data_IF_011758062369
#
_entry.id   IF_011758062369
#
_cell.length_a   1.000
_cell.length_b   1.000
_cell.length_c   1.000
_cell.angle_alpha   90.00
_cell.angle_beta   90.00
_cell.angle_gamma   90.00
#
_symmetry.space_group_name_H-M   'P 1'
#
loop_
_entity.id
_entity.type
_entity.pdbx_description
1 polymer ?
#
# COMPACT_ATOMS: atom_id res chain seq x y z
N UNK A 1 13.02 3.72 18.31
CA UNK A 1 12.51 3.85 16.68
C UNK A 1 12.13 2.52 16.00
N UNK A 2 11.07 2.52 16.18
CA UNK A 2 10.85 0.52 16.19
C UNK A 2 11.31 0.06 14.36
N UNK A 3 12.23 -0.66 14.33
CA UNK A 3 13.26 -1.06 13.25
C UNK A 3 12.57 -2.98 13.46
N UNK A 4 12.47 -2.96 12.04
CA UNK A 4 12.50 -4.30 11.80
C UNK A 4 13.75 -4.97 11.54
N UNK A 5 13.83 -6.26 11.79
CA UNK A 5 15.60 -6.37 11.49
C UNK A 5 15.99 -6.56 10.18
N UNK A 6 14.26 -7.26 9.54
CA UNK A 6 14.32 -6.57 8.18
C UNK A 6 14.80 -5.61 7.10
N UNK A 7 14.70 -4.53 8.11
CA UNK A 7 14.45 -3.23 7.59
C UNK A 7 13.45 -2.41 6.69
N UNK A 8 12.46 -3.69 6.90
CA UNK A 8 11.34 -3.00 5.60
C UNK A 8 10.19 -2.22 6.69
N UNK A 9 9.87 -1.27 5.80
CA UNK A 9 8.84 -0.52 6.27
C UNK A 9 7.61 -1.25 7.18
N UNK A 10 7.65 -0.27 8.11
CA UNK A 10 6.45 -1.36 9.56
C UNK A 10 5.33 -0.07 9.24
N UNK A 11 4.30 -1.24 9.50
CA UNK A 11 2.85 -0.15 9.99
C UNK A 11 2.55 -1.02 11.13
N UNK A 12 1.71 -0.29 11.85
CA UNK A 12 1.59 -0.71 13.20
C UNK A 12 -0.10 -1.06 13.20
N UNK A 13 -0.90 -0.77 12.72
CA UNK A 13 -1.99 -1.24 12.49
C UNK A 13 -2.32 -1.75 10.86
N UNK A 14 -2.97 -2.41 10.40
CA UNK A 14 -3.97 -2.80 9.66
C UNK A 14 -4.29 -1.82 8.38
N UNK A 15 -4.73 -1.01 9.48
CA UNK A 15 -5.15 0.27 8.47
C UNK A 15 -4.33 1.02 7.94
N UNK A 16 -3.22 1.00 8.57
CA UNK A 16 -2.10 1.61 7.89
C UNK A 16 -1.39 1.28 7.01
N UNK A 17 -1.47 -0.42 7.09
CA UNK A 17 -1.28 -0.86 6.03
C UNK A 17 -1.54 -0.94 4.40
N UNK A 18 -3.30 -1.10 4.79
CA UNK A 18 -4.32 -1.13 3.65
C UNK A 18 -4.11 0.26 2.86
N UNK A 19 -4.11 1.28 3.72
CA UNK A 19 -3.85 2.68 2.98
C UNK A 19 -2.43 2.84 2.00
N UNK A 20 -1.16 2.41 2.78
CA UNK A 20 -0.21 2.34 2.25
C UNK A 20 -0.19 1.51 0.90
N UNK A 21 -0.94 0.02 1.05
CA UNK A 21 -0.88 -0.60 -0.03
C UNK A 21 -1.88 -0.01 -1.34
N UNK A 22 -2.47 0.86 -1.08
CA UNK A 22 -3.54 1.61 -2.28
C UNK A 22 -2.59 2.89 -2.68
N UNK A 23 -1.86 3.06 -1.77
CA UNK A 23 -0.89 4.36 -2.18
C UNK A 23 0.29 3.97 -3.22
N UNK A 24 0.59 2.94 -2.59
CA UNK A 24 1.45 1.91 -3.80
C UNK A 24 1.22 2.05 -5.36
N UNK A 25 0.15 1.62 -5.43
CA UNK A 25 -0.81 1.52 -6.66
C UNK A 25 -1.05 2.37 -6.89
N UNK A 26 -1.39 3.97 -6.36
CA UNK A 26 -1.61 4.91 -7.13
C UNK A 26 -0.46 5.78 -8.11
N UNK A 27 0.54 5.79 -6.94
CA UNK A 27 2.13 6.16 -7.13
C UNK A 27 2.82 5.20 -8.55
N UNK A 28 2.91 3.98 -8.50
CA UNK A 28 3.24 2.82 -9.15
C UNK A 28 2.33 2.34 -9.76
N UNK A 29 1.83 2.71 -11.93
CA UNK A 29 1.02 2.25 -11.99
C UNK A 29 1.35 0.68 -12.23
N UNK A 30 2.54 -0.04 -12.31
CA UNK A 30 2.63 -1.57 -12.43
C UNK A 30 2.72 -1.97 -10.96
N UNK A 31 2.69 -1.77 -9.88
CA UNK A 31 3.44 -2.19 -8.76
C UNK A 31 2.78 -3.58 -8.59
N UNK A 32 4.07 -4.33 -8.32
CA UNK A 32 3.40 -5.93 -7.89
C UNK A 32 2.95 -5.97 -6.67
N UNK A 33 2.94 -5.10 -5.29
CA UNK A 33 2.85 -5.18 -4.79
C UNK A 33 0.89 -5.77 -4.00
N UNK A 34 0.76 -7.00 -3.60
CA UNK A 34 -0.41 -7.62 -3.77
C UNK A 34 -0.92 -7.29 -2.37
N UNK A 35 -0.67 -7.84 -1.38
CA UNK A 35 -0.89 -7.55 -0.01
C UNK A 35 0.17 -7.23 1.42
N UNK A 36 -0.63 -7.22 2.51
CA UNK A 36 0.67 -7.11 3.57
C UNK A 36 0.56 -8.54 4.67
N UNK A 37 1.41 -8.87 5.38
CA UNK A 37 1.55 -9.65 6.55
C UNK A 37 1.75 -9.30 7.82
N UNK A 38 2.04 -9.43 8.85
CA UNK A 38 2.42 -9.69 10.05
C UNK A 38 3.40 -10.14 10.00
N UNK A 39 4.66 -9.84 10.62
CA UNK A 39 6.07 -9.99 10.60
C UNK A 39 6.48 -10.48 11.65
N UNK A 40 7.00 -11.92 12.17
CA UNK A 40 7.04 -12.77 13.12
C UNK A 40 8.43 -12.19 14.18
N UNK A 41 9.12 -11.32 13.42
CA UNK A 41 10.58 -10.88 13.99
C UNK A 41 9.96 -9.62 14.82
N UNK A 42 9.25 -8.41 14.44
CA UNK A 42 9.09 -7.35 14.86
C UNK A 42 7.73 -7.13 15.82
N UNK A 43 6.74 -7.97 14.99
CA UNK A 43 5.12 -8.19 15.34
C UNK A 43 4.20 -7.23 14.66
N UNK A 44 4.96 -6.61 13.85
CA UNK A 44 3.94 -5.22 12.81
C UNK A 44 3.94 -5.90 11.35
N UNK A 45 3.10 -4.85 10.23
CA UNK A 45 2.95 -5.60 9.29
C UNK A 45 3.68 -4.63 7.85
N UNK A 46 3.74 -5.75 7.13
CA UNK A 46 4.87 -5.53 6.25
C UNK A 46 3.99 -5.78 4.40
N UNK A 47 4.28 -4.50 3.83
CA UNK A 47 3.61 -5.36 2.26
C UNK A 47 4.71 -6.41 1.65
N UNK A 48 3.97 -6.85 0.80
CA UNK A 48 4.63 -8.17 0.17
C UNK A 48 3.90 -8.07 -0.87
N UNK A 49 4.84 -8.64 -2.06
CA UNK A 49 4.62 -8.95 -3.84
C UNK A 49 3.19 -10.64 -4.21
N UNK A 50 4.10 -10.91 -2.79
CA UNK A 50 3.71 -12.53 -2.42
C UNK A 50 2.45 -13.06 -1.91
N UNK A 51 1.57 -13.66 -2.66
CA UNK A 51 -0.23 -14.07 -2.42
C UNK A 51 -1.05 -13.15 -3.04
N UNK A 52 -1.80 -13.46 -2.48
CA UNK A 52 -3.47 -13.05 -3.20
C UNK A 52 -3.61 -11.50 -3.17
N UNK A 53 -3.72 -10.78 -4.18
CA UNK A 53 -4.43 -9.43 -3.94
C UNK A 53 -5.16 -9.34 -3.38
N UNK A 54 -4.87 -7.96 -2.42
CA UNK A 54 -5.62 -7.75 -0.98
C UNK A 54 -7.36 -7.42 -1.22
N UNK A 55 -8.64 -7.59 -0.72
CA UNK A 55 -9.59 -7.12 -0.99
C UNK A 55 -10.22 -5.72 -1.39
N UNK A 56 -8.99 -4.91 -0.42
CA UNK A 56 -8.98 -3.40 -0.44
C UNK A 56 -8.45 -2.91 -1.63
N UNK A 57 -7.88 -3.56 -2.52
CA UNK A 57 -6.75 -3.26 -3.86
C UNK A 57 -7.78 -3.98 -5.06
N UNK A 58 -8.13 -4.91 -5.11
CA UNK A 58 -9.15 -5.16 -5.86
C UNK A 58 -10.44 -4.18 -6.01
N UNK A 59 -11.13 -3.96 -4.79
CA UNK A 59 -12.19 -3.36 -4.43
C UNK A 59 -11.93 -1.87 -5.40
N UNK A 60 -10.97 -0.83 -5.16
CA UNK A 60 -10.25 -0.11 -5.26
C UNK A 60 -9.67 -0.42 -7.01
N UNK A 61 -9.78 -0.91 -7.56
CA UNK A 61 -9.20 -1.14 -9.28
C UNK A 61 -10.74 -1.08 -9.77
N UNK A 62 -11.50 -2.52 -8.95
CA UNK A 62 -13.19 -2.20 -9.40
C UNK A 62 -14.03 -1.17 -9.60
N UNK A 63 -13.84 -0.18 -8.57
CA UNK A 63 -14.66 0.95 -8.44
C UNK A 63 -13.76 2.24 -8.96
N UNK A 64 -12.90 2.31 -9.81
CA UNK A 64 -12.19 3.14 -10.60
C UNK A 64 -11.37 3.76 -9.36
N UNK A 65 -11.42 3.87 -7.98
CA UNK A 65 -10.61 4.77 -7.17
C UNK A 65 -9.43 4.92 -7.04
N UNK A 66 -8.18 4.19 -7.52
CA UNK A 66 -7.23 4.17 -7.78
C UNK A 66 -6.37 5.20 -8.82
N UNK A 67 -7.49 5.65 -9.65
CA UNK A 67 -7.76 5.91 -11.22
C UNK A 67 -7.81 7.57 -10.73
N UNK A 68 -8.84 7.87 -9.63
CA UNK A 68 -9.57 9.05 -9.51
C UNK A 68 -8.22 9.77 -8.23
N UNK A 69 -7.80 8.66 -7.68
CA UNK A 69 -6.78 9.26 -6.28
C UNK A 69 -5.43 9.62 -7.30
N UNK A 70 -5.25 8.93 -8.47
CA UNK A 70 -3.92 9.39 -8.94
C UNK A 70 -3.95 10.69 -9.92
N UNK A 71 -5.65 10.98 -10.64
CA UNK A 71 -5.86 12.30 -10.97
C UNK A 71 -5.33 13.58 -9.84
N UNK A 72 -6.46 13.12 -8.98
CA UNK A 72 -5.96 13.84 -7.60
C UNK A 72 -4.59 14.05 -7.19
N UNK A 73 -3.76 13.44 -7.21
CA UNK A 73 -2.34 13.24 -6.90
C UNK A 73 -1.40 14.15 -8.05
N UNK A 74 -2.18 14.16 -9.25
CA UNK A 74 -1.46 14.70 -10.64
C UNK A 74 -2.07 15.69 -10.27
N UNK A 75 -3.09 16.32 -9.95
CA UNK A 75 -3.08 18.21 -10.04
C UNK A 75 -2.63 18.49 -8.55
N UNK A 76 -2.74 17.48 -7.71
CA UNK A 76 -2.13 18.48 -6.66
C UNK A 76 -0.48 18.47 -6.43
N UNK A 77 0.32 18.14 -7.35
CA UNK A 77 1.12 18.02 -7.97
C UNK A 77 1.43 19.53 -9.00
N UNK A 78 0.56 19.77 -9.94
CA UNK A 78 0.52 20.84 -11.11
C UNK A 78 0.46 22.24 -10.16
N UNK A 79 -0.27 22.23 -9.03
CA UNK A 79 -0.76 23.15 -8.55
C UNK A 79 -0.20 23.74 -6.91
N UNK A 80 1.29 22.90 -7.35
CA UNK A 80 2.51 23.24 -6.02
C UNK A 80 3.40 24.07 -7.13
#
# INVERSE_FOLDING_TARGET
>A
MSNCPSRKRIFYTSSEAEEELLRIHVKYQNSTTATFYTCDDCGYFHLTSSGDQHQVVKRAFEDGKIDQMRESAFWTKKIK
#
